data_IF_087166021567
#
_entry.id   IF_087166021567
#
_cell.length_a   1.000
_cell.length_b   1.000
_cell.length_c   1.000
_cell.angle_alpha   90.00
_cell.angle_beta   90.00
_cell.angle_gamma   90.00
#
_symmetry.space_group_name_H-M   'P 1'
#
loop_
_entity.id
_entity.type
_entity.pdbx_description
1 polymer ?
#
# COMPACT_ATOMS: atom_id res chain seq x y z
N UNK A 1 -16.89 -10.49 3.32
CA UNK A 1 -17.02 -9.87 2.45
C UNK A 1 -15.53 -8.50 2.86
N UNK A 2 -14.52 -8.75 1.89
CA UNK A 2 -13.97 -7.77 2.75
C UNK A 2 -13.18 -6.80 1.53
N UNK A 3 -13.21 -5.51 1.30
CA UNK A 3 -12.45 -4.42 0.69
C UNK A 3 -11.43 -4.50 1.19
N UNK A 4 -10.68 -5.25 1.52
CA UNK A 4 -9.02 -4.91 2.30
C UNK A 4 -8.38 -5.00 1.04
N UNK A 5 -7.01 -4.17 1.26
CA UNK A 5 -6.05 -4.67 0.07
C UNK A 5 -4.89 -4.79 1.26
N UNK A 6 -3.60 -5.21 0.64
CA UNK A 6 -2.67 -4.87 0.88
C UNK A 6 -1.25 -4.42 0.02
N UNK A 7 -0.49 -3.40 0.57
CA UNK A 7 0.15 -2.57 0.21
C UNK A 7 1.79 -2.96 0.52
N UNK A 8 2.28 -3.18 -1.12
CA UNK A 8 3.84 -3.53 -0.24
C UNK A 8 4.87 -2.39 -1.06
N UNK A 9 5.37 -1.48 -0.03
CA UNK A 9 6.00 -0.51 -0.81
C UNK A 9 7.70 -0.89 -0.22
N UNK A 10 8.35 -1.31 -1.45
CA UNK A 10 10.03 -1.63 -1.03
C UNK A 10 10.83 -0.39 -1.96
N UNK A 11 12.10 -0.05 -1.69
CA UNK A 11 13.04 0.49 -2.27
C UNK A 11 14.29 1.06 -1.09
N UNK A 12 15.22 2.05 -1.19
CA UNK A 12 16.23 2.91 -1.25
C UNK A 12 15.29 3.69 0.11
N UNK A 13 15.90 3.63 1.69
CA UNK A 13 15.39 4.29 2.46
C UNK A 13 15.49 5.73 2.43
N UNK A 14 14.35 7.10 2.17
CA UNK A 14 14.83 8.41 2.40
C UNK A 14 13.46 8.62 2.74
N UNK A 15 13.52 9.99 3.26
CA UNK A 15 12.78 10.37 4.12
C UNK A 15 11.03 11.08 3.11
N UNK A 16 9.76 10.99 3.55
CA UNK A 16 8.87 11.40 3.03
C UNK A 16 8.23 9.77 2.07
N UNK A 17 8.89 9.21 2.50
CA UNK A 17 7.91 7.59 1.39
C UNK A 17 6.79 7.47 2.22
N UNK A 18 6.58 7.10 4.05
CA UNK A 18 5.51 7.03 4.10
C UNK A 18 4.29 7.82 4.29
N UNK A 19 4.80 9.55 4.44
CA UNK A 19 4.34 10.23 4.47
C UNK A 19 3.38 10.47 2.73
N UNK A 20 4.05 10.46 1.49
CA UNK A 20 3.47 10.32 0.58
C UNK A 20 2.51 9.17 0.11
N UNK A 21 3.03 7.75 0.91
CA UNK A 21 2.12 6.81 0.58
C UNK A 21 0.34 7.13 1.20
N UNK A 22 1.26 7.60 2.82
CA UNK A 22 -0.33 7.92 3.31
C UNK A 22 -1.24 9.13 2.87
N UNK A 23 -0.50 10.08 2.70
CA UNK A 23 -1.27 11.26 1.49
C UNK A 23 -2.09 10.27 0.69
N UNK A 24 -1.80 9.43 -0.14
CA UNK A 24 -2.82 9.43 -1.43
C UNK A 24 -4.08 8.62 -0.78
N UNK A 25 -3.71 7.61 0.54
CA UNK A 25 -4.79 6.77 1.16
C UNK A 25 -5.96 7.86 1.61
N UNK A 26 -4.92 8.80 2.36
CA UNK A 26 -5.98 10.23 3.27
C UNK A 26 -7.02 10.94 2.18
N UNK A 27 -6.43 11.00 1.17
CA UNK A 27 -7.11 11.66 -0.10
C UNK A 27 -8.49 11.05 -0.54
N UNK A 28 -8.31 9.37 -0.24
CA UNK A 28 -9.54 8.66 -1.07
C UNK A 28 -10.28 8.16 0.42
N UNK A 29 -9.59 8.81 1.57
CA UNK A 29 -10.82 8.26 2.31
C UNK A 29 -10.42 7.04 3.04
N UNK A 30 -9.50 5.94 2.61
CA UNK A 30 -8.72 4.86 2.92
C UNK A 30 -8.69 4.89 4.05
N UNK A 31 -9.04 3.49 5.11
CA UNK A 31 -8.49 3.70 6.58
C UNK A 31 -7.65 2.29 6.50
N UNK A 32 -5.92 2.72 7.41
CA UNK A 32 -5.41 2.10 7.23
C UNK A 32 -5.69 1.14 8.48
N UNK A 33 -5.88 -0.10 8.56
CA UNK A 33 -5.68 -1.13 9.45
C UNK A 33 -5.04 -1.62 10.29
N UNK A 34 -3.56 -1.82 9.58
CA UNK A 34 -2.09 -2.44 10.03
C UNK A 34 -1.32 -2.06 9.04
N UNK A 35 -0.30 -1.58 9.89
CA UNK A 35 1.31 -1.12 8.78
C UNK A 35 2.42 -1.91 9.27
N UNK A 36 3.16 -2.49 8.70
CA UNK A 36 4.82 -3.31 9.32
C UNK A 36 5.66 -2.46 8.76
N UNK A 37 6.63 -1.61 9.05
CA UNK A 37 7.85 -1.32 7.76
C UNK A 37 9.44 -1.27 8.70
N UNK A 38 10.26 -1.65 7.91
CA UNK A 38 11.39 -2.01 8.60
C UNK A 38 12.42 -1.40 7.14
N UNK A 39 13.92 -0.94 7.73
CA UNK A 39 14.97 -1.11 6.87
C UNK A 39 15.73 -1.76 7.26
N UNK A 40 16.03 -2.46 6.62
CA UNK A 40 17.60 -3.30 6.54
C UNK A 40 18.76 -3.12 5.80
N UNK A 41 19.78 -2.26 5.74
CA UNK A 41 20.90 -1.87 4.86
C UNK A 41 20.39 -0.89 3.95
N UNK A 42 19.89 0.04 4.11
CA UNK A 42 19.02 1.36 3.33
C UNK A 42 18.09 0.97 2.62
N UNK A 43 17.48 -0.46 2.64
CA UNK A 43 16.37 -1.63 2.28
C UNK A 43 15.47 -0.86 3.05
N UNK A 44 13.91 0.01 2.44
CA UNK A 44 13.07 0.52 3.18
C UNK A 44 11.78 -0.36 2.64
N UNK A 45 10.82 -1.10 3.42
CA UNK A 45 9.64 -2.12 3.58
C UNK A 45 8.98 -1.95 4.19
N UNK A 46 7.72 -2.23 3.56
CA UNK A 46 6.48 -1.79 4.41
C UNK A 46 5.22 -2.61 3.51
N UNK A 47 4.52 -2.84 4.70
CA UNK A 47 3.40 -3.68 4.31
C UNK A 47 2.23 -3.11 4.94
N UNK A 48 1.11 -2.43 4.62
CA UNK A 48 0.02 -2.22 4.69
C UNK A 48 -1.21 -3.23 4.52
N UNK A 49 -2.11 -2.66 5.34
CA UNK A 49 -3.52 -3.68 4.77
C UNK A 49 -4.51 -2.26 5.38
N UNK A 50 -5.14 -1.93 4.17
CA UNK A 50 -6.16 -0.66 4.54
C UNK A 50 -7.57 -1.25 3.65
N UNK A 51 -8.12 -0.70 4.34
CA UNK A 51 -10.14 -1.15 3.76
C UNK A 51 -10.39 0.08 3.49
N UNK A 52 -11.09 -0.13 2.10
CA UNK A 52 -11.52 1.12 0.92
C UNK A 52 -13.05 0.93 1.41
N UNK A 53 -13.89 -0.17 1.90
CA UNK A 53 -15.39 0.36 2.54
C UNK A 53 -15.62 1.69 3.13
N UNK A 54 -14.59 2.33 3.66
CA UNK A 54 -15.39 3.72 3.62
C UNK A 54 -14.95 5.06 2.70
N UNK A 55 -14.03 4.26 1.56
CA UNK A 55 -13.95 5.41 0.64
C UNK A 55 -14.91 4.78 -0.79
N UNK A 56 -14.53 6.03 -1.83
CA UNK A 56 -15.06 5.62 -2.94
C UNK A 56 -14.36 5.18 -3.93
N UNK A 57 -13.03 4.62 -3.76
CA UNK A 57 -12.00 4.66 -4.77
C UNK A 57 -11.79 3.05 -4.87
N UNK A 58 -11.80 3.00 -6.20
CA UNK A 58 -11.45 1.44 -7.23
C UNK A 58 -10.08 0.88 -6.84
N UNK A 59 -9.92 -0.28 -6.73
CA UNK A 59 -8.60 -0.98 -6.17
C UNK A 59 -8.17 -0.15 -7.48
N UNK A 60 -8.61 -0.86 -8.49
CA UNK A 60 -7.52 -0.10 -9.60
C UNK A 60 -7.01 1.04 -10.01
N UNK A 61 -7.86 2.19 -9.67
CA UNK A 61 -7.66 3.67 -9.74
C UNK A 61 -6.17 3.65 -8.30
N UNK A 62 -6.75 3.35 -7.52
CA UNK A 62 -6.17 3.30 -6.26
C UNK A 62 -4.06 2.46 -6.47
N UNK A 63 -4.42 1.76 -6.66
CA UNK A 63 -3.34 1.19 -7.57
C UNK A 63 -2.27 2.03 -8.49
N UNK A 64 -3.47 2.75 -9.08
CA UNK A 64 -2.50 3.61 -10.12
C UNK A 64 -1.85 4.66 -9.59
N UNK A 65 -2.61 5.34 -8.62
CA UNK A 65 -2.14 6.19 -7.43
C UNK A 65 -0.89 6.23 -7.02
N UNK A 66 -0.95 5.38 -6.49
CA UNK A 66 -0.52 4.47 -5.42
C UNK A 66 0.98 4.29 -6.04
N UNK A 67 1.06 3.47 -7.48
CA UNK A 67 2.54 3.10 -8.22
C UNK A 67 2.92 4.48 -9.08
N UNK A 68 2.38 5.56 -9.56
CA UNK A 68 2.93 7.03 -9.28
C UNK A 68 3.17 7.62 -8.40
N UNK A 69 2.77 7.43 -7.64
CA UNK A 69 3.35 8.49 -6.06
C UNK A 69 4.51 7.85 -5.59
N UNK A 70 4.66 6.39 -5.76
CA UNK A 70 5.91 5.56 -5.93
C UNK A 70 7.13 6.14 -6.59
N UNK A 71 7.17 6.27 -7.90
CA UNK A 71 7.40 6.43 -8.82
C UNK A 71 8.25 7.85 -8.30
N UNK A 72 7.39 8.95 -7.87
CA UNK A 72 7.53 10.23 -7.46
C UNK A 72 8.63 10.07 -6.64
N UNK A 73 8.34 8.96 -5.47
CA UNK A 73 9.42 8.59 -4.20
C UNK A 73 11.04 7.67 -4.74
N UNK A 74 10.71 6.91 -5.57
CA UNK A 74 11.60 6.03 -5.70
C UNK A 74 11.53 4.96 -4.95
N UNK A 75 10.73 4.68 -5.15
CA UNK A 75 10.09 3.05 -4.09
C UNK A 75 9.19 2.34 -5.38
N UNK A 76 8.94 1.20 -5.03
CA UNK A 76 8.08 0.20 -6.09
C UNK A 76 6.96 0.10 -5.13
N UNK A 77 5.95 0.20 -5.65
CA UNK A 77 4.91 -0.22 -4.81
C UNK A 77 3.69 -1.12 -5.50
N UNK A 78 3.44 -2.10 -4.39
CA UNK A 78 2.82 -3.20 -4.93
C UNK A 78 1.07 -3.14 -4.29
N UNK A 79 0.07 -3.38 -5.08
CA UNK A 79 -0.87 -3.04 -4.14
C UNK A 79 -2.05 -4.60 -4.70
N UNK A 80 -2.69 -4.91 -4.04
CA UNK A 80 -3.25 -6.48 -4.35
C UNK A 80 -4.12 -6.43 -3.42
N UNK A 81 -5.51 -6.94 -3.89
CA UNK A 81 -6.73 -7.45 -3.21
C UNK A 81 -6.71 -8.52 -2.08
N UNK A 82 -6.85 -8.53 -0.85
CA UNK A 82 -6.38 -9.58 0.33
C UNK A 82 -6.86 -11.09 -0.22
N UNK A 83 -7.94 -10.55 -1.16
CA UNK A 83 -8.49 -12.48 -1.48
C UNK A 83 -7.39 -12.98 -2.05
N UNK A 84 -6.47 -12.57 -2.64
CA UNK A 84 -5.02 -12.98 -3.28
C UNK A 84 -4.74 -13.99 -2.99
N UNK A 85 -4.02 -13.31 -1.65
CA UNK A 85 -3.53 -14.03 0.00
C UNK A 85 -4.58 -15.10 0.45
N UNK A 86 -6.00 -15.24 0.32
CA UNK A 86 -6.30 -15.66 1.05
C UNK A 86 -6.23 -17.23 0.38
N UNK A 87 -6.59 -16.90 -1.45
CA UNK A 87 -6.45 -18.12 -2.07
C UNK A 87 -5.03 -18.71 -2.03
N UNK A 88 -4.30 -18.21 -1.70
CA UNK A 88 -2.50 -18.89 -1.05
C UNK A 88 -2.40 -19.64 -0.41
N UNK A 89 -3.57 -19.58 1.13
CA UNK A 89 -3.60 -20.50 2.16
C UNK A 89 -3.98 -21.44 1.70
N UNK A 90 -4.83 -22.26 0.80
CA UNK A 90 -5.65 -23.09 -0.15
C UNK A 90 -4.76 -24.02 -0.29
N UNK A 91 -2.99 -24.05 -0.36
CA UNK A 91 -1.95 -24.73 -1.08
C UNK A 91 -2.10 -26.62 -0.13
#
# INVERSE_FOLDING_TARGET
MSDEVVIVVIGSDRPGIVAGITSVLAKHNVNITDISQTVIRGIFSMIMIADLSTGKVQVSELRRELQDKGKELGVEVLVYHSDVFRAMERV
#
